data_IF_692840440967
#
_entry.id   IF_692840440967
#
_cell.length_a   1.000
_cell.length_b   1.000
_cell.length_c   1.000
_cell.angle_alpha   90.00
_cell.angle_beta   90.00
_cell.angle_gamma   90.00
#
_symmetry.space_group_name_H-M   'P 1'
#
loop_
_entity.id
_entity.type
_entity.pdbx_description
1 polymer ?
#
# COMPACT_ATOMS: atom_id res chain seq x y z
N UNK A 1 -5.39 -3.94 26.06
CA UNK A 1 -6.52 -3.42 26.46
C UNK A 1 -7.16 -3.25 24.95
N UNK A 2 -8.56 -3.84 24.63
CA UNK A 2 -9.34 -4.37 23.78
C UNK A 2 -9.95 -2.53 23.44
N UNK A 3 -9.81 -1.52 23.04
CA UNK A 3 -10.76 -0.66 22.86
C UNK A 3 -11.63 -0.83 21.67
N UNK A 4 -13.17 -0.60 21.80
CA UNK A 4 -13.97 -0.73 20.60
C UNK A 4 -13.21 0.18 19.54
N UNK A 5 -13.71 -0.22 18.18
CA UNK A 5 -12.92 -0.01 17.31
C UNK A 5 -13.28 1.73 16.99
N UNK A 6 -14.59 2.10 17.21
CA UNK A 6 -15.12 3.21 17.13
C UNK A 6 -14.41 4.59 17.99
N UNK A 7 -13.91 3.31 19.42
CA UNK A 7 -13.41 4.32 19.99
C UNK A 7 -11.62 4.40 20.36
N UNK A 8 -11.12 3.77 19.58
CA UNK A 8 -9.87 3.59 19.20
C UNK A 8 -9.16 5.05 18.92
N UNK A 9 -8.15 5.87 18.60
CA UNK A 9 -7.58 6.66 18.25
C UNK A 9 -6.90 6.25 17.48
N UNK A 10 -6.16 5.20 17.48
CA UNK A 10 -5.63 4.41 16.88
C UNK A 10 -6.12 3.96 15.24
N UNK A 11 -7.58 3.38 14.94
CA UNK A 11 -8.22 3.02 14.36
C UNK A 11 -7.95 3.73 12.66
N UNK A 12 -8.01 4.24 12.21
CA UNK A 12 -6.88 5.53 11.02
C UNK A 12 -5.36 4.35 11.24
N UNK A 13 -4.87 4.48 11.82
CA UNK A 13 -3.15 4.30 11.55
C UNK A 13 -3.00 2.72 11.57
N UNK A 14 -4.32 1.49 11.91
CA UNK A 14 -4.04 0.31 12.23
C UNK A 14 -4.71 -0.01 10.94
N UNK A 15 -6.11 1.00 10.49
CA UNK A 15 -6.36 0.47 9.13
C UNK A 15 -5.69 1.18 7.64
N UNK A 16 -5.15 1.57 7.91
CA UNK A 16 -4.18 2.33 6.81
C UNK A 16 -3.13 1.07 7.20
N UNK A 17 -2.33 1.04 7.78
CA UNK A 17 -1.19 -0.46 8.02
C UNK A 17 -1.73 -1.53 7.38
N UNK A 18 -2.85 -2.08 7.58
CA UNK A 18 -3.35 -3.39 7.55
C UNK A 18 -3.73 -3.46 6.07
N UNK A 19 -4.28 -2.21 5.66
CA UNK A 19 -4.49 -1.90 4.38
C UNK A 19 -3.06 -2.19 3.21
N UNK A 20 -2.03 -1.49 3.95
CA UNK A 20 -1.18 -1.34 3.19
C UNK A 20 0.25 -2.79 3.08
N UNK A 21 0.12 -3.57 4.08
CA UNK A 21 0.20 -5.40 4.40
C UNK A 21 -0.64 -5.56 3.51
N UNK A 22 -1.87 -5.68 3.27
CA UNK A 22 -2.71 -6.68 2.21
C UNK A 22 -2.06 -6.42 1.10
N UNK A 23 -1.84 -4.65 0.46
CA UNK A 23 -1.54 -4.45 -0.88
C UNK A 23 0.12 -4.97 -1.39
N UNK A 24 0.76 -5.13 -0.46
CA UNK A 24 2.06 -5.45 -0.35
C UNK A 24 2.29 -7.17 -0.75
N UNK A 25 1.58 -8.01 0.21
CA UNK A 25 1.00 -9.31 0.00
C UNK A 25 0.73 -9.47 -1.30
N UNK A 26 -0.35 -9.05 -1.76
CA UNK A 26 -1.02 -9.33 -3.68
C UNK A 26 -0.03 -9.00 -4.40
N UNK A 27 0.93 -7.85 -4.36
CA UNK A 27 1.93 -7.23 -5.00
C UNK A 27 2.71 -7.88 -5.32
N UNK A 28 3.27 -8.97 -4.41
CA UNK A 28 4.20 -10.03 -4.04
C UNK A 28 3.23 -11.33 -4.74
N UNK A 29 2.60 -11.31 -4.40
CA UNK A 29 2.13 -12.75 -4.74
C UNK A 29 1.57 -12.75 -6.35
N UNK A 30 1.01 -11.33 -6.91
CA UNK A 30 1.32 -10.64 -8.66
C UNK A 30 2.76 -11.60 -8.88
N UNK A 31 3.48 -10.58 -8.41
CA UNK A 31 4.68 -11.05 -9.42
C UNK A 31 5.37 -12.58 -9.21
N UNK A 32 4.98 -13.14 -7.98
CA UNK A 32 5.32 -14.93 -7.91
C UNK A 32 4.69 -15.25 -9.29
N UNK A 33 3.42 -14.89 -9.57
CA UNK A 33 2.50 -15.26 -11.14
C UNK A 33 3.12 -14.78 -12.41
N UNK A 34 3.84 -14.14 -12.36
CA UNK A 34 4.28 -13.46 -13.25
C UNK A 34 3.92 -12.26 -13.90
N UNK A 35 3.06 -11.63 -12.94
CA UNK A 35 2.47 -10.61 -13.55
C UNK A 35 3.07 -9.09 -12.74
N UNK A 36 3.05 -8.05 -13.51
CA UNK A 36 3.89 -6.63 -13.45
C UNK A 36 2.71 -6.21 -12.34
N UNK A 37 2.97 -5.22 -11.15
CA UNK A 37 2.36 -4.21 -10.91
C UNK A 37 2.48 -2.60 -10.58
N UNK A 38 1.55 -2.11 -10.16
CA UNK A 38 1.99 -0.57 -9.80
C UNK A 38 1.24 -0.25 -9.05
N UNK A 39 1.44 0.42 -7.40
CA UNK A 39 1.45 0.90 -6.45
C UNK A 39 1.47 2.67 -7.03
N UNK A 40 -0.26 3.13 -7.11
CA UNK A 40 -0.40 4.38 -7.67
C UNK A 40 -1.75 4.89 -6.39
N UNK A 41 -0.62 6.26 -5.45
CA UNK A 41 -1.43 7.30 -5.10
C UNK A 41 -1.32 8.60 -5.38
N UNK A 42 -0.64 8.62 -6.37
CA UNK A 42 -0.81 9.82 -7.29
C UNK A 42 -2.34 10.77 -7.55
N UNK A 43 -2.98 9.43 -8.19
CA UNK A 43 -4.83 9.75 -9.01
C UNK A 43 -5.60 10.16 -7.46
N UNK A 44 -5.35 9.69 -6.72
CA UNK A 44 -6.11 9.67 -4.90
C UNK A 44 -5.57 11.37 -4.69
N UNK A 45 -4.47 11.85 -4.99
CA UNK A 45 -4.51 13.27 -4.51
C UNK A 45 -5.70 14.51 -5.00
N UNK A 46 -6.09 13.92 -6.41
CA UNK A 46 -7.14 15.16 -7.28
C UNK A 46 -8.69 14.10 -7.52
N UNK A 47 -8.49 13.32 -7.36
CA UNK A 47 -9.43 12.38 -8.40
C UNK A 47 -10.37 11.11 -7.26
N UNK A 48 -9.55 11.23 -5.51
CA UNK A 48 -10.30 10.21 -4.55
C UNK A 48 -11.95 9.73 -5.10
N UNK A 49 -12.63 11.08 -4.79
CA UNK A 49 -14.03 11.11 -4.69
C UNK A 49 -14.62 10.91 -6.01
N UNK A 50 -14.03 11.26 -7.00
CA UNK A 50 -14.38 10.93 -8.93
C UNK A 50 -14.32 9.06 -8.54
N UNK A 51 -13.20 8.64 -7.76
CA UNK A 51 -12.99 7.36 -8.33
C UNK A 51 -13.84 6.76 -7.37
N UNK A 52 -13.99 7.16 -5.91
CA UNK A 52 -15.00 6.29 -4.75
C UNK A 52 -16.50 6.44 -5.40
N UNK A 53 -17.31 7.42 -6.09
CA UNK A 53 -18.15 7.67 -6.54
C UNK A 53 -18.02 6.84 -7.50
N UNK A 54 -17.64 6.65 -8.66
CA UNK A 54 -17.76 5.47 -9.66
C UNK A 54 -17.50 4.29 -9.66
N UNK A 55 -17.07 4.06 -8.09
CA UNK A 55 -16.84 2.42 -7.52
C UNK A 55 -17.79 2.05 -6.73
N UNK A 56 -18.58 2.98 -6.13
CA UNK A 56 -19.70 3.10 -5.29
C UNK A 56 -19.40 2.75 -3.83
N UNK A 57 -18.23 3.54 -3.35
CA UNK A 57 -17.59 3.39 -2.38
C UNK A 57 -18.11 4.28 -1.37
N UNK A 58 -18.80 3.87 -0.38
CA UNK A 58 -19.43 4.78 0.81
C UNK A 58 -18.32 5.37 1.50
N UNK A 59 -19.38 6.91 2.10
CA UNK A 59 -17.84 7.60 2.62
C UNK A 59 -17.47 7.73 3.51
N UNK A 60 -17.57 6.59 4.46
CA UNK A 60 -16.72 6.16 5.42
C UNK A 60 -15.58 5.58 5.28
N UNK A 61 -15.56 5.22 4.15
CA UNK A 61 -14.40 4.50 3.41
C UNK A 61 -13.30 5.25 2.68
N UNK A 62 -12.44 5.09 2.87
CA UNK A 62 -10.88 5.77 2.33
C UNK A 62 -10.31 4.83 1.44
N UNK A 63 -9.88 4.94 0.03
CA UNK A 63 -9.25 4.42 -0.88
C UNK A 63 -7.76 4.84 -0.23
N UNK A 64 -6.87 3.20 0.14
CA UNK A 64 -5.29 3.68 0.43
C UNK A 64 -4.59 3.91 -0.55
N UNK A 65 -4.93 2.95 -1.71
CA UNK A 65 -4.15 3.11 -2.99
C UNK A 65 -5.25 2.31 -3.99
N UNK A 66 -4.66 2.30 -5.33
CA UNK A 66 -5.06 1.98 -6.92
C UNK A 66 -3.54 1.04 -6.93
N UNK A 67 -4.13 -0.65 -7.70
CA UNK A 67 -2.94 -1.53 -7.83
C UNK A 67 -3.39 -1.35 -9.40
N UNK A 68 -2.03 -1.00 -10.08
CA UNK A 68 -2.52 -1.46 -11.38
C UNK A 68 -1.93 -2.78 -11.90
N UNK A 69 -2.58 -3.91 -12.47
CA UNK A 69 -2.13 -5.62 -12.31
C UNK A 69 -2.49 -5.58 -14.03
N UNK A 70 -1.25 -6.70 -14.46
CA UNK A 70 -0.95 -7.13 -15.87
C UNK A 70 -0.13 -8.05 -16.13
N UNK A 71 0.13 -8.00 -17.57
CA UNK A 71 1.40 -9.20 -18.14
C UNK A 71 1.88 -7.64 -18.50
N UNK A 72 3.75 -8.17 -18.31
CA UNK A 72 4.70 -6.49 -18.68
C UNK A 72 4.79 -7.23 -19.90
N UNK A 73 4.99 -6.27 -20.49
CA UNK A 73 5.21 -5.63 -22.41
C UNK A 73 6.62 -5.59 -21.89
N UNK A 74 7.28 -5.00 -20.98
CA UNK A 74 8.96 -5.17 -20.08
C UNK A 74 9.48 -5.20 -18.89
N UNK A 75 10.52 -5.45 -18.51
CA UNK A 75 11.26 -5.68 -17.65
C UNK A 75 11.85 -3.80 -17.30
N UNK A 76 11.51 -3.39 -16.33
CA UNK A 76 12.13 -2.19 -16.22
C UNK A 76 13.68 -2.67 -15.61
N UNK A 77 14.65 -2.00 -15.64
CA UNK A 77 16.06 -2.32 -14.57
C UNK A 77 15.61 -1.16 -13.18
N UNK A 78 15.73 -2.15 -12.12
CA UNK A 78 15.72 -1.44 -10.38
C UNK A 78 16.32 -0.25 -10.40
N UNK A 79 15.33 0.82 -10.23
CA UNK A 79 15.65 2.16 -9.93
C UNK A 79 17.06 1.75 -8.29
N UNK A 80 18.07 2.80 -8.35
CA UNK A 80 19.13 2.60 -7.56
C UNK A 80 18.35 2.90 -5.79
N UNK A 81 18.81 2.16 -5.02
CA UNK A 81 18.63 2.45 -3.69
C UNK A 81 19.61 2.61 -3.10
N UNK A 82 19.56 3.35 -2.09
CA UNK A 82 20.38 4.01 -1.23
C UNK A 82 20.75 2.91 -0.72
N UNK A 83 21.89 2.79 -0.03
CA UNK A 83 22.65 1.70 0.86
C UNK A 83 22.20 1.30 1.99
N UNK A 84 21.99 0.27 2.23
CA UNK A 84 21.41 -0.29 3.61
C UNK A 84 22.04 0.29 4.57
N UNK A 85 22.96 -0.09 5.10
CA UNK A 85 23.90 0.73 6.26
C UNK A 85 23.46 2.33 6.38
N UNK A 86 23.08 3.05 5.23
CA UNK A 86 22.55 4.62 6.12
C UNK A 86 20.83 4.09 6.50
N UNK A 87 20.79 3.24 6.54
CA UNK A 87 19.03 2.74 6.96
C UNK A 87 19.13 2.01 8.10
N UNK A 88 19.80 1.19 8.39
CA UNK A 88 19.82 0.25 9.61
C UNK A 88 20.55 0.57 10.41
N UNK A 89 20.52 0.24 11.87
CA UNK A 89 21.21 0.20 13.14
C UNK A 89 21.38 -0.69 13.88
N UNK A 90 22.61 -1.91 13.80
CA UNK A 90 22.18 -2.68 14.76
C UNK A 90 22.61 -2.26 16.25
N UNK A 91 21.90 -2.20 16.91
CA UNK A 91 21.67 -2.34 18.57
C UNK A 91 22.29 -3.24 19.61
N UNK A 92 23.01 -4.36 18.48
CA UNK A 92 23.52 -5.35 19.46
C UNK A 92 22.43 -6.05 20.47
N UNK A 93 22.74 -7.67 21.06
CA UNK A 93 22.10 -8.02 22.12
C UNK A 93 23.60 -8.20 23.03
N UNK A 94 23.32 -7.36 24.27
CA UNK A 94 23.97 -7.91 25.42
C UNK A 94 23.77 -9.59 26.21
#
# INVERSE_FOLDING_TARGET
MCVPKESDPWAWKNSISDAAAAIENFILAACDKGLGTCWLTGPLKTRARMIASFLDIAEDFEIVAIVALGYPDHKPAMPPKKDIHQKVKWLGFD
#
